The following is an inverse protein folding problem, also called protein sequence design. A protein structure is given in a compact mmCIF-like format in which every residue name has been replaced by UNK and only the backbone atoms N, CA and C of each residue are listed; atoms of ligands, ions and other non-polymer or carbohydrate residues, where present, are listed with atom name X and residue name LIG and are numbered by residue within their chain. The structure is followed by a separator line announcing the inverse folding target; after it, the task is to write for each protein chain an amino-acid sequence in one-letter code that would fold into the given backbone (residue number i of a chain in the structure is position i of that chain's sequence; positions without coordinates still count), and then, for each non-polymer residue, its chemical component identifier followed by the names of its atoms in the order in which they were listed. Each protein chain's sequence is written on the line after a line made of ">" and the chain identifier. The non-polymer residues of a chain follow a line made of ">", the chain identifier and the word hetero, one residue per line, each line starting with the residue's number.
data_IF_677694333816
#
_entry.id   IF_677694333816
#
_cell.length_a   1.000
_cell.length_b   1.000
_cell.length_c   1.000
_cell.angle_alpha   90.00
_cell.angle_beta   90.00
_cell.angle_gamma   90.00
#
_symmetry.space_group_name_H-M   'P 1'
#
loop_
_entity.id
_entity.type
_entity.pdbx_description
1 polymer ?
#
# COMPACT_ATOMS: atom_id res chain seq x y z
N UNK A 1 26.28 82.21 -1.26
CA UNK A 1 27.96 82.10 -2.02
C UNK A 1 28.61 80.23 -1.60
N UNK A 2 28.68 79.97 -3.15
CA UNK A 2 29.09 78.27 -3.57
C UNK A 2 29.37 77.64 -2.08
N UNK A 3 29.85 75.88 -2.52
CA UNK A 3 29.25 75.27 -3.31
C UNK A 3 29.19 73.72 -2.29
N UNK A 4 29.23 72.73 -3.96
CA UNK A 4 29.65 71.18 -3.31
C UNK A 4 28.63 70.39 -2.22
N UNK A 5 28.26 68.97 -2.16
CA UNK A 5 28.67 67.83 -3.46
C UNK A 5 27.96 67.10 -2.48
N UNK A 6 26.87 66.29 -3.88
CA UNK A 6 27.33 64.87 -4.17
C UNK A 6 26.20 63.67 -3.85
N UNK A 7 26.06 62.87 -4.73
CA UNK A 7 25.41 61.40 -4.34
C UNK A 7 24.42 61.21 -4.22
N UNK A 8 23.38 61.37 -5.01
CA UNK A 8 22.16 60.31 -4.71
C UNK A 8 22.23 59.14 -6.05
N UNK A 9 23.02 58.14 -4.87
CA UNK A 9 23.18 57.17 -5.80
C UNK A 9 21.70 56.33 -5.97
N UNK A 10 21.57 55.98 -7.71
CA UNK A 10 20.69 54.82 -7.89
C UNK A 10 20.63 53.75 -7.28
N UNK A 11 19.85 52.83 -6.70
CA UNK A 11 19.72 51.62 -6.74
C UNK A 11 17.97 51.14 -6.65
N UNK A 12 17.74 51.46 -8.37
CA UNK A 12 16.79 50.58 -8.67
C UNK A 12 17.09 49.08 -8.88
N UNK A 13 16.16 48.32 -7.57
CA UNK A 13 16.85 47.28 -7.55
C UNK A 13 15.78 46.19 -8.61
N UNK A 14 16.47 46.05 -10.41
CA UNK A 14 16.28 44.84 -10.88
C UNK A 14 16.54 44.15 -10.51
N UNK A 15 14.99 43.22 -9.87
CA UNK A 15 15.16 41.68 -9.23
C UNK A 15 14.30 41.27 -10.55
N UNK A 16 15.26 40.54 -11.28
CA UNK A 16 14.89 39.90 -12.05
C UNK A 16 13.86 38.43 -11.52
N UNK A 17 12.47 38.85 -12.37
CA UNK A 17 11.32 37.88 -12.19
C UNK A 17 12.40 36.48 -13.29
N UNK A 18 13.25 36.20 -12.33
CA UNK A 18 13.50 34.68 -13.05
C UNK A 18 12.03 33.57 -12.55
N UNK A 19 11.40 33.39 -13.33
CA UNK A 19 10.26 32.39 -12.43
C UNK A 19 11.10 31.13 -12.02
N UNK A 20 11.62 31.45 -10.58
CA UNK A 20 12.17 30.03 -9.81
C UNK A 20 10.94 28.99 -10.26
N UNK A 21 10.95 27.62 -10.82
CA UNK A 21 10.21 26.49 -11.29
C UNK A 21 10.00 26.69 -9.71
N UNK A 22 8.63 26.56 -8.37
CA UNK A 22 8.56 26.25 -7.43
C UNK A 22 7.83 24.93 -7.62
N UNK A 23 9.12 23.76 -7.97
CA UNK A 23 8.61 22.58 -7.86
C UNK A 23 8.22 22.30 -7.02
N UNK A 24 6.95 22.50 -7.12
CA UNK A 24 5.84 21.54 -6.29
C UNK A 24 6.49 20.05 -6.06
N UNK A 25 5.89 19.38 -4.64
CA UNK A 25 6.52 17.93 -4.87
C UNK A 25 5.29 17.31 -5.77
N UNK A 26 5.23 17.47 -7.01
CA UNK A 26 4.18 16.96 -7.64
C UNK A 26 5.17 15.40 -9.02
N UNK A 27 4.09 15.09 -8.45
CA UNK A 27 4.34 13.66 -9.02
C UNK A 27 4.78 14.01 -10.54
N UNK A 28 5.33 12.88 -11.85
CA UNK A 28 5.72 13.10 -12.83
C UNK A 28 4.03 12.92 -13.62
N UNK A 29 3.53 13.68 -14.23
CA UNK A 29 1.98 14.27 -15.17
C UNK A 29 1.91 12.26 -16.39
N UNK A 30 1.50 11.61 -16.02
CA UNK A 30 0.65 10.57 -16.58
C UNK A 30 -0.53 11.58 -17.12
N UNK A 31 -1.43 12.50 -17.02
CA UNK A 31 -2.33 12.90 -17.96
C UNK A 31 -1.92 14.52 -17.76
N UNK A 32 -2.13 14.76 -19.26
CA UNK A 32 -1.70 15.55 -20.41
C UNK A 32 -2.64 16.76 -20.33
N UNK A 33 -2.56 17.98 -19.90
CA UNK A 33 -3.33 19.14 -20.29
C UNK A 33 -3.96 19.70 -21.74
N UNK A 34 -2.85 19.36 -22.72
CA UNK A 34 -3.33 19.64 -24.08
C UNK A 34 -2.95 18.95 -24.81
N UNK A 35 -3.34 18.63 -26.14
CA UNK A 35 -3.03 17.88 -27.41
C UNK A 35 -1.72 17.98 -28.03
N UNK A 36 -0.84 16.91 -28.11
CA UNK A 36 0.57 16.89 -28.49
C UNK A 36 1.01 15.48 -29.18
N UNK A 37 1.64 15.23 -30.26
CA UNK A 37 1.84 13.74 -31.08
C UNK A 37 2.75 12.94 -30.00
N UNK A 38 2.89 13.42 -28.81
CA UNK A 38 3.53 12.33 -27.21
C UNK A 38 2.17 12.39 -26.61
N UNK A 39 0.76 12.62 -27.35
CA UNK A 39 -0.25 12.42 -25.99
C UNK A 39 -1.23 10.64 -27.10
N UNK A 40 -1.70 10.22 -25.93
CA UNK A 40 -2.95 9.20 -26.12
C UNK A 40 -4.33 9.73 -25.20
N UNK A 41 -5.25 9.81 -26.68
CA UNK A 41 -6.82 9.94 -26.10
C UNK A 41 -7.28 8.85 -25.31
N UNK A 42 -7.47 8.43 -23.67
CA UNK A 42 -8.19 7.52 -23.05
C UNK A 42 -9.51 7.50 -23.17
N UNK A 43 -10.20 9.05 -23.19
CA UNK A 43 -11.43 9.23 -23.50
C UNK A 43 -11.25 10.80 -24.45
N UNK A 44 -12.41 10.17 -25.63
CA UNK A 44 -12.61 11.56 -26.50
C UNK A 44 -13.99 11.58 -27.34
N UNK A 45 -14.64 12.88 -27.10
CA UNK A 45 -15.95 12.82 -28.08
C UNK A 45 -17.18 11.64 -27.83
N UNK A 46 -17.01 11.75 -26.34
CA UNK A 46 -17.99 10.39 -26.12
C UNK A 46 -17.81 8.82 -26.33
N UNK A 47 -16.23 8.38 -26.26
CA UNK A 47 -15.74 7.50 -26.51
C UNK A 47 -14.95 6.96 -25.53
N UNK A 48 -15.01 6.14 -24.39
CA UNK A 48 -13.87 5.85 -23.94
C UNK A 48 -12.97 4.57 -24.16
N UNK A 49 -11.85 5.02 -24.17
CA UNK A 49 -10.79 3.23 -24.47
C UNK A 49 -11.39 2.21 -23.78
N UNK A 50 -11.00 1.20 -24.11
CA UNK A 50 -11.49 0.07 -23.44
C UNK A 50 -10.09 -0.90 -22.52
N UNK A 51 -10.35 -1.17 -21.74
CA UNK A 51 -8.72 -1.28 -20.61
C UNK A 51 -8.62 -2.86 -21.01
N UNK A 52 -7.62 -3.62 -21.64
CA UNK A 52 -7.31 -4.70 -21.45
C UNK A 52 -6.49 -5.09 -20.59
N UNK A 53 -6.79 -6.49 -20.10
CA UNK A 53 -5.89 -6.80 -19.18
C UNK A 53 -5.96 -8.80 -19.78
N UNK A 54 -4.53 -9.60 -18.87
CA UNK A 54 -4.85 -10.68 -19.42
C UNK A 54 -5.66 -11.44 -17.96
N UNK A 55 -6.12 -12.56 -17.98
CA UNK A 55 -6.79 -13.52 -17.28
C UNK A 55 -5.86 -13.89 -16.03
N UNK A 56 -4.79 -14.12 -16.33
CA UNK A 56 -3.66 -14.46 -15.31
C UNK A 56 -2.60 -13.44 -14.69
N UNK A 57 -3.50 -12.19 -14.32
CA UNK A 57 -3.09 -11.24 -13.74
C UNK A 57 -3.64 -11.31 -12.45
N UNK A 58 -2.74 -10.50 -11.47
CA UNK A 58 -3.04 -10.71 -10.27
C UNK A 58 -4.75 -9.94 -9.70
N UNK A 59 -5.64 -10.71 -8.74
CA UNK A 59 -6.70 -10.63 -8.81
C UNK A 59 -6.79 -9.06 -8.17
N UNK A 60 -5.93 -8.11 -7.32
CA UNK A 60 -5.73 -7.19 -7.08
C UNK A 60 -5.44 -5.71 -8.35
N UNK A 61 -4.96 -6.41 -9.32
CA UNK A 61 -4.63 -5.85 -10.57
C UNK A 61 -5.97 -5.32 -11.13
N UNK A 62 -6.58 -6.65 -11.26
CA UNK A 62 -7.82 -6.44 -11.88
C UNK A 62 -9.25 -5.75 -11.19
N UNK A 63 -9.03 -5.26 -9.57
CA UNK A 63 -9.89 -4.73 -8.89
C UNK A 63 -9.48 -3.42 -9.53
N UNK A 64 -8.41 -3.16 -9.05
CA UNK A 64 -7.69 -1.42 -9.19
C UNK A 64 -7.84 -1.44 -10.86
N UNK A 65 -8.37 -2.16 -12.02
CA UNK A 65 -8.77 -1.43 -12.98
C UNK A 65 -10.02 -1.59 -13.52
N UNK A 66 -10.64 -2.42 -12.40
CA UNK A 66 -12.29 -2.40 -12.04
C UNK A 66 -12.37 -0.57 -11.47
N UNK A 67 -11.43 -0.31 -10.43
CA UNK A 67 -11.65 0.83 -10.15
C UNK A 67 -11.19 2.04 -10.82
N UNK A 68 -10.09 2.29 -11.66
CA UNK A 68 -10.28 2.96 -12.69
C UNK A 68 -10.75 2.80 -13.98
N UNK A 69 -11.91 1.76 -14.33
CA UNK A 69 -12.73 2.41 -15.39
C UNK A 69 -14.12 3.03 -14.90
N UNK A 70 -14.59 2.68 -12.97
CA UNK A 70 -15.43 3.58 -12.56
C UNK A 70 -14.68 5.30 -11.78
N UNK A 71 -13.44 5.13 -11.60
CA UNK A 71 -13.02 6.89 -12.01
C UNK A 71 -13.40 7.38 -13.10
N UNK A 72 -13.11 7.20 -14.52
CA UNK A 72 -13.16 7.22 -15.54
C UNK A 72 -14.47 7.62 -15.76
N UNK A 73 -15.53 6.65 -15.15
CA UNK A 73 -16.89 6.96 -15.14
C UNK A 73 -17.11 7.84 -14.55
N UNK A 74 -16.93 8.36 -13.08
CA UNK A 74 -17.24 9.04 -12.39
C UNK A 74 -16.47 10.95 -13.08
N UNK A 75 -15.83 10.57 -13.93
CA UNK A 75 -14.95 11.97 -14.50
C UNK A 75 -15.46 12.42 -15.56
N UNK A 76 -16.18 11.75 -16.48
CA UNK A 76 -17.02 11.58 -18.33
C UNK A 76 -18.37 10.97 -17.92
N UNK A 77 -18.83 10.82 -17.14
CA UNK A 77 -20.36 10.00 -17.29
C UNK A 77 -20.59 8.95 -18.09
N UNK A 78 -18.79 8.21 -18.72
CA UNK A 78 -19.00 7.29 -19.63
C UNK A 78 -18.22 5.81 -18.89
N UNK A 79 -18.54 4.76 -18.91
CA UNK A 79 -17.75 4.07 -18.55
C UNK A 79 -16.76 2.97 -19.39
N UNK A 80 -15.52 3.42 -18.90
CA UNK A 80 -14.81 2.02 -19.92
C UNK A 80 -15.07 0.48 -19.58
N UNK A 81 -15.01 -0.19 -20.88
CA UNK A 81 -15.56 -1.76 -20.66
C UNK A 81 -13.55 -2.27 -20.59
N UNK A 82 -13.97 -3.61 -19.79
CA UNK A 82 -12.65 -4.14 -19.33
C UNK A 82 -12.75 -5.37 -20.02
N UNK A 83 -11.89 -5.98 -20.65
CA UNK A 83 -12.10 -6.89 -21.55
C UNK A 83 -10.73 -7.76 -21.25
N UNK A 84 -10.78 -9.12 -21.95
CA UNK A 84 -9.70 -9.55 -21.89
C UNK A 84 -9.07 -9.54 -23.46
N UNK A 85 -7.86 -9.92 -24.13
CA UNK A 85 -7.12 -9.28 -25.46
C UNK A 85 -7.39 -10.79 -25.73
N UNK A 86 -8.24 -10.45 -27.37
CA UNK A 86 -8.40 -11.42 -27.81
C UNK A 86 -8.42 -11.04 -29.62
N UNK A 87 -8.23 -12.01 -30.48
CA UNK A 87 -7.96 -11.42 -31.78
C UNK A 87 -9.12 -10.40 -32.44
N UNK A 88 -10.02 -9.73 -31.69
CA UNK A 88 -11.02 -8.80 -32.28
C UNK A 88 -10.76 -7.91 -31.06
N UNK A 89 -8.97 -7.43 -30.66
CA UNK A 89 -8.93 -6.31 -29.84
C UNK A 89 -9.27 -5.20 -30.55
N UNK A 90 -10.02 -3.75 -29.50
CA UNK A 90 -9.64 -2.59 -30.50
C UNK A 90 -8.90 -2.03 -30.58
N UNK A 91 -9.10 -1.24 -31.73
CA UNK A 91 -8.18 -0.04 -32.24
C UNK A 91 -7.50 0.96 -31.34
N UNK A 92 -7.85 1.04 -30.09
CA UNK A 92 -7.54 2.38 -29.17
C UNK A 92 -7.13 1.90 -28.00
N UNK A 93 -7.09 0.72 -27.00
CA UNK A 93 -7.12 0.19 -25.90
C UNK A 93 -6.06 0.70 -25.20
N UNK A 94 -6.30 0.76 -23.68
CA UNK A 94 -5.21 0.71 -22.35
C UNK A 94 -4.96 -0.41 -22.19
N UNK A 95 -3.75 -0.80 -22.28
CA UNK A 95 -3.36 -2.16 -22.08
C UNK A 95 -2.20 -1.66 -20.78
N UNK A 96 -2.97 -2.92 -19.74
CA UNK A 96 -2.35 -3.04 -18.49
C UNK A 96 -1.65 -4.32 -17.85
N UNK A 97 -0.89 -4.26 -17.70
CA UNK A 97 -0.39 -5.74 -16.32
C UNK A 97 0.87 -5.58 -15.98
N UNK A 98 1.42 -6.62 -15.22
CA UNK A 98 2.45 -6.68 -14.12
C UNK A 98 3.73 -7.93 -14.96
N UNK A 99 4.95 -7.18 -14.73
CA UNK A 99 6.30 -8.14 -15.86
C UNK A 99 6.09 -9.38 -14.91
N UNK A 100 6.39 -10.21 -15.65
CA UNK A 100 6.81 -11.81 -15.32
C UNK A 100 5.45 -12.53 -14.75
N UNK A 101 4.06 -11.49 -14.35
CA UNK A 101 3.13 -11.93 -14.70
C UNK A 101 1.63 -11.89 -15.80
N UNK A 102 1.71 -10.99 -16.20
CA UNK A 102 0.65 -11.06 -17.58
C UNK A 102 0.87 -11.83 -18.75
N UNK A 103 0.42 -12.61 -19.37
CA UNK A 103 0.49 -13.16 -20.80
C UNK A 103 0.57 -11.90 -21.85
N UNK A 104 -0.38 -10.85 -21.69
CA UNK A 104 -0.76 -9.91 -22.43
C UNK A 104 0.76 -8.88 -22.64
N UNK A 105 1.16 -8.58 -21.40
CA UNK A 105 2.39 -7.50 -21.48
C UNK A 105 3.82 -8.47 -22.19
N UNK A 106 3.62 -9.66 -21.90
CA UNK A 106 4.93 -10.47 -21.86
C UNK A 106 4.35 -10.57 -23.62
N UNK A 107 3.71 -10.58 -24.16
CA UNK A 107 3.44 -10.49 -25.54
C UNK A 107 3.63 -9.15 -26.43
N UNK A 108 3.46 -8.07 -24.93
CA UNK A 108 3.79 -6.62 -25.82
C UNK A 108 5.12 -6.45 -25.91
N UNK A 109 5.72 -6.76 -24.55
CA UNK A 109 7.45 -6.48 -24.78
C UNK A 109 8.19 -7.34 -25.82
N UNK A 110 7.06 -8.57 -26.50
CA UNK A 110 8.13 -9.09 -27.26
C UNK A 110 7.85 -9.24 -28.92
N UNK A 111 7.12 -8.13 -28.71
CA UNK A 111 6.07 -7.87 -30.33
C UNK A 111 7.01 -6.48 -30.08
N UNK A 112 7.22 -5.71 -29.32
CA UNK A 112 7.87 -4.21 -29.72
C UNK A 112 9.07 -3.55 -29.06
N UNK A 113 10.29 -3.16 -29.47
CA UNK A 113 11.14 -2.45 -28.76
C UNK A 113 11.09 -1.39 -27.59
N UNK A 114 9.61 -2.00 -26.60
CA UNK A 114 9.41 -1.34 -25.37
C UNK A 114 10.24 -1.94 -24.55
N UNK A 115 11.48 -0.75 -23.98
CA UNK A 115 12.53 -0.36 -22.94
C UNK A 115 11.70 -0.38 -21.82
N UNK A 116 11.82 -1.81 -20.63
CA UNK A 116 11.33 -2.00 -19.48
C UNK A 116 12.41 -1.82 -18.56
N UNK A 117 13.77 -1.84 -18.78
CA UNK A 117 14.95 -2.19 -17.98
C UNK A 117 15.21 -0.67 -16.16
N UNK A 118 13.64 0.41 -17.02
CA UNK A 118 14.10 1.18 -15.60
C UNK A 118 12.76 0.28 -14.31
N UNK A 119 12.10 -0.42 -14.72
CA UNK A 119 11.39 -1.09 -13.70
C UNK A 119 11.54 -2.71 -13.69
N UNK A 120 12.60 -3.27 -14.46
CA UNK A 120 12.74 -4.74 -14.11
C UNK A 120 13.33 -4.89 -12.71
N UNK A 121 12.80 -5.85 -11.91
CA UNK A 121 13.38 -6.40 -10.96
C UNK A 121 13.22 -4.82 -9.78
N UNK A 122 12.20 -3.56 -9.94
CA UNK A 122 12.38 -2.79 -9.14
C UNK A 122 11.09 -3.49 -8.37
N UNK A 123 11.36 -2.94 -6.86
CA UNK A 123 10.25 -2.78 -5.57
C UNK A 123 8.96 -2.05 -6.35
N UNK A 124 7.75 -2.03 -6.07
CA UNK A 124 6.70 -1.24 -6.39
C UNK A 124 6.69 0.22 -7.59
N UNK A 125 7.40 -0.39 -8.90
CA UNK A 125 7.61 0.56 -9.85
C UNK A 125 6.67 0.42 -10.84
N UNK A 126 6.61 1.26 -12.18
CA UNK A 126 5.95 1.11 -13.13
C UNK A 126 6.37 2.60 -14.04
N UNK A 127 6.01 2.37 -15.27
CA UNK A 127 5.84 3.06 -16.45
C UNK A 127 4.92 2.87 -17.35
N UNK A 128 4.63 4.07 -18.27
CA UNK A 128 3.36 3.90 -19.42
C UNK A 128 4.31 4.31 -20.24
N UNK A 129 3.99 3.98 -21.50
CA UNK A 129 4.19 4.43 -22.82
C UNK A 129 2.82 4.31 -23.79
N UNK A 130 2.92 4.99 -24.96
CA UNK A 130 1.94 4.56 -26.28
C UNK A 130 3.14 3.96 -26.84
N UNK A 131 2.74 2.85 -27.55
CA UNK A 131 3.04 1.54 -27.83
C UNK A 131 2.26 1.61 -29.32
N UNK A 132 3.40 1.62 -31.05
CA UNK A 132 2.71 1.36 -31.68
C UNK A 132 2.82 -0.92 -32.09
N UNK A 133 1.88 -0.70 -32.78
CA UNK A 133 1.63 -1.90 -33.39
C UNK A 133 1.96 -3.15 -31.65
N UNK A 134 1.23 -2.74 -30.53
CA UNK A 134 1.52 -3.72 -29.34
C UNK A 134 1.20 -4.95 -29.12
N UNK A 135 0.43 -5.38 -29.71
CA UNK A 135 -0.60 -6.49 -30.51
C UNK A 135 -0.98 -7.13 -31.67
N UNK A 136 -1.11 -7.45 -32.50
CA UNK A 136 -2.53 -8.37 -33.40
C UNK A 136 -3.63 -7.32 -33.65
N UNK A 137 -3.57 -6.90 -34.80
CA UNK A 137 -5.11 -5.70 -34.66
C UNK A 137 -5.18 -4.71 -33.91
N UNK A 138 -4.20 -4.33 -33.17
CA UNK A 138 -3.88 -3.05 -32.40
C UNK A 138 -3.19 -1.86 -33.31
N UNK A 139 -3.55 -0.82 -33.84
CA UNK A 139 -2.61 0.31 -34.14
C UNK A 139 -1.70 1.02 -32.85
N UNK A 140 -2.48 1.30 -32.44
CA UNK A 140 -1.24 1.90 -31.31
C UNK A 140 -2.63 1.71 -29.97
N UNK A 141 -1.50 2.02 -28.15
CA UNK A 141 -2.22 1.45 -27.32
C UNK A 141 -1.18 2.29 -26.18
N UNK A 142 -1.96 2.54 -24.85
CA UNK A 142 -1.49 3.24 -24.18
C UNK A 142 -1.28 2.14 -23.21
N UNK A 143 -0.24 1.63 -22.85
CA UNK A 143 0.76 0.70 -22.21
C UNK A 143 0.93 1.12 -20.98
N UNK A 144 0.34 0.45 -19.64
CA UNK A 144 0.69 0.76 -18.19
C UNK A 144 1.39 -0.34 -17.80
N UNK A 145 2.53 -0.54 -17.59
CA UNK A 145 3.31 -1.54 -16.82
C UNK A 145 3.97 -1.79 -15.59
N UNK A 146 3.62 -2.11 -14.30
CA UNK A 146 4.24 -2.44 -13.14
C UNK A 146 5.30 -3.30 -13.24
N UNK A 147 6.03 -3.42 -12.13
CA UNK A 147 7.09 -4.29 -11.85
C UNK A 147 6.58 -5.41 -11.31
N UNK A 148 5.74 -4.98 -10.31
CA UNK A 148 5.23 -6.19 -9.41
C UNK A 148 3.90 -5.53 -9.30
N UNK A 149 3.00 -6.86 -8.57
CA UNK A 149 1.24 -6.44 -8.04
C UNK A 149 1.59 -4.99 -7.76
N UNK A 150 2.28 -4.13 -6.96
CA UNK A 150 1.62 -2.87 -6.18
C UNK A 150 2.24 -2.04 -7.25
N UNK A 151 3.11 -2.31 -7.78
CA UNK A 151 3.26 -0.99 -9.14
C UNK A 151 2.63 -1.00 -10.41
N UNK A 152 1.61 -2.03 -10.29
CA UNK A 152 0.59 -2.04 -11.61
C UNK A 152 -0.63 -1.49 -10.60
N UNK A 153 -1.14 -1.55 -9.52
CA UNK A 153 -1.80 -1.01 -8.73
C UNK A 153 -1.55 0.56 -8.70
N UNK A 154 -0.22 0.79 -7.88
CA UNK A 154 -0.43 2.34 -7.72
C UNK A 154 -0.15 3.39 -9.39
N UNK A 155 0.12 2.65 -10.61
CA UNK A 155 -0.05 2.85 -11.46
C UNK A 155 -1.64 3.15 -12.19
N UNK A 156 -2.26 2.28 -12.04
CA UNK A 156 -4.06 2.84 -11.86
C UNK A 156 -4.46 3.74 -11.18
N UNK A 157 -3.70 3.67 -9.72
CA UNK A 157 -4.53 5.36 -9.06
C UNK A 157 -3.72 6.22 -9.32
N UNK A 158 -2.70 6.66 -9.94
CA UNK A 158 -1.86 7.78 -10.46
C UNK A 158 -2.67 8.01 -11.40
N UNK A 159 -3.12 6.87 -12.68
CA UNK A 159 -4.20 7.74 -13.36
C UNK A 159 -5.73 8.31 -12.61
N UNK A 160 -6.64 7.31 -12.02
CA UNK A 160 -7.51 7.81 -11.12
C UNK A 160 -7.17 9.02 -10.35
N UNK A 161 -6.27 8.89 -9.53
CA UNK A 161 -5.68 10.50 -9.31
C UNK A 161 -5.74 12.35 -9.91
N UNK A 162 -4.69 11.88 -11.53
CA UNK A 162 -4.66 12.90 -12.48
C UNK A 162 -5.56 12.97 -12.98
N UNK A 163 -6.48 11.62 -13.48
CA UNK A 163 -7.89 12.46 -13.68
C UNK A 163 -8.53 12.90 -13.03
N UNK A 164 -8.58 13.22 -11.41
CA UNK A 164 -9.08 14.38 -10.78
C UNK A 164 -10.06 13.37 -9.63
N UNK A 165 -9.69 12.08 -9.66
CA UNK A 165 -10.57 11.43 -8.44
C UNK A 165 -9.42 11.25 -7.39
N UNK A 166 -9.64 11.98 -6.35
CA UNK A 166 -8.93 12.34 -4.26
C UNK A 166 -9.11 10.66 -3.96
N UNK A 167 -7.81 10.33 -3.76
CA UNK A 167 -8.09 9.41 -2.89
C UNK A 167 -8.94 9.29 -1.68
N UNK A 168 -9.36 10.57 -1.19
CA UNK A 168 -10.18 10.75 -0.27
C UNK A 168 -11.46 10.95 -0.54
N UNK A 169 -11.83 10.58 -1.64
CA UNK A 169 -13.19 10.60 -2.40
C UNK A 169 -14.49 10.35 -1.44
N UNK A 170 -14.45 9.19 -1.13
CA UNK A 170 -14.86 8.12 -0.29
C UNK A 170 -14.97 8.77 1.41
N UNK A 171 -13.82 9.17 1.59
CA UNK A 171 -13.22 8.43 3.22
C UNK A 171 -13.37 10.20 4.03
N UNK A 172 -13.15 11.30 2.84
CA UNK A 172 -13.54 12.59 3.39
C UNK A 172 -14.82 13.22 2.19
N UNK A 173 -15.18 13.02 1.36
CA UNK A 173 -15.88 12.94 0.36
C UNK A 173 -15.33 14.19 -0.18
N UNK A 174 -14.49 13.64 -0.62
CA UNK A 174 -14.11 15.36 -1.95
C UNK A 174 -14.33 15.59 -3.12
N UNK A 175 -15.03 16.08 -3.00
CA UNK A 175 -15.99 16.19 -4.96
C UNK A 175 -15.23 15.92 -6.11
N UNK A 176 -15.48 14.82 -6.60
CA UNK A 176 -15.22 14.38 -8.23
C UNK A 176 -15.28 15.70 -8.98
N UNK A 177 -15.02 16.71 -9.76
CA UNK A 177 -15.15 17.58 -10.63
C UNK A 177 -15.72 16.46 -12.15
N UNK A 178 -17.07 16.59 -11.93
CA UNK A 178 -17.22 15.91 -13.23
C UNK A 178 -17.02 16.42 -14.45
N UNK A 179 -17.38 15.56 -15.80
CA UNK A 179 -17.90 16.25 -17.05
C UNK A 179 -16.68 16.99 -17.41
N UNK A 180 -15.33 15.79 -17.90
CA UNK A 180 -14.51 15.72 -18.78
C UNK A 180 -14.45 15.52 -20.29
N UNK A 181 -14.70 16.29 -21.45
CA UNK A 181 -14.84 16.34 -22.91
C UNK A 181 -13.79 15.27 -23.40
N UNK A 182 -13.00 14.87 -22.59
CA UNK A 182 -11.33 14.32 -23.37
C UNK A 182 -10.59 14.24 -22.02
N UNK A 183 -9.85 12.75 -22.06
CA UNK A 183 -9.14 12.44 -21.22
C UNK A 183 -7.51 12.25 -22.11
N UNK A 184 -6.37 13.13 -21.99
CA UNK A 184 -5.23 13.00 -23.00
C UNK A 184 -4.46 12.38 -21.56
N UNK A 185 -3.33 11.39 -22.29
CA UNK A 185 -2.52 10.52 -21.53
C UNK A 185 -1.63 10.65 -21.87
N UNK A 186 -0.01 10.94 -21.02
CA UNK A 186 1.20 10.66 -21.59
C UNK A 186 2.17 9.57 -20.95
N UNK A 187 3.34 9.46 -21.54
CA UNK A 187 4.59 8.84 -20.95
C UNK A 187 4.74 9.18 -19.59
N UNK A 188 4.66 8.03 -18.58
CA UNK A 188 5.15 8.64 -17.09
C UNK A 188 6.15 7.09 -16.76
N UNK A 189 6.96 7.67 -15.76
CA UNK A 189 6.64 6.86 -15.11
C UNK A 189 7.24 6.89 -13.47
N UNK A 190 7.42 5.95 -12.11
CA UNK A 190 7.94 6.28 -11.09
C UNK A 190 8.21 5.24 -10.67
N UNK A 191 9.48 5.14 -9.94
CA UNK A 191 10.62 4.04 -9.28
C UNK A 191 10.30 4.04 -8.34
N UNK A 192 11.31 2.70 -7.76
CA UNK A 192 11.09 2.72 -5.73
C UNK A 192 10.67 3.23 -5.35
N UNK A 193 10.28 3.33 -4.44
CA UNK A 193 9.08 4.23 -3.45
C UNK A 193 10.85 4.14 -2.33
N UNK A 194 11.12 5.51 -1.75
CA UNK A 194 12.12 5.53 -1.06
C UNK A 194 12.21 4.78 0.65
N UNK A 195 11.04 4.14 0.54
CA UNK A 195 10.73 3.90 1.95
C UNK A 195 9.79 2.41 1.43
N UNK A 196 10.36 1.03 1.80
CA UNK A 196 10.31 0.10 1.45
C UNK A 196 8.38 0.14 1.72
N UNK A 197 8.39 0.13 3.59
CA UNK A 197 7.04 -0.68 4.07
C UNK A 197 6.44 0.51 4.44
N UNK A 198 4.86 1.15 3.88
CA UNK A 198 4.52 2.78 4.17
C UNK A 198 3.46 2.19 4.82
N UNK A 199 2.79 2.96 5.69
CA UNK A 199 1.51 2.24 6.12
C UNK A 199 1.21 3.15 7.42
N UNK A 200 -0.26 2.53 7.61
CA UNK A 200 -0.91 3.31 9.08
C UNK A 200 -0.90 2.17 10.31
N UNK A 201 -1.22 2.61 11.54
CA UNK A 201 -1.61 1.89 12.62
C UNK A 201 -3.35 2.24 13.04
N UNK A 202 -4.18 1.73 13.54
CA UNK A 202 -5.55 1.84 13.60
C UNK A 202 -5.24 1.46 15.62
N UNK A 203 -5.08 2.68 15.65
CA UNK A 203 -4.78 2.62 17.08
C UNK A 203 -5.91 3.73 17.78
N UNK A 204 -6.03 3.06 19.63
CA UNK A 204 -7.22 4.22 20.36
C UNK A 204 -8.38 4.34 19.35
N UNK A 205 -8.42 3.45 19.03
CA UNK A 205 -9.83 3.13 17.97
C UNK A 205 -11.64 3.01 18.74
N UNK A 206 -11.32 3.05 20.16
CA UNK A 206 -12.35 3.95 20.71
C UNK A 206 -12.74 4.83 21.30
N UNK A 207 -13.46 5.63 21.85
CA UNK A 207 -15.13 4.88 21.20
C UNK A 207 -15.59 5.48 19.43
N UNK A 208 -14.15 6.42 18.94
CA UNK A 208 -14.43 6.93 17.66
C UNK A 208 -14.88 5.84 16.30
N UNK A 209 -14.03 5.61 15.62
CA UNK A 209 -13.73 5.10 14.91
C UNK A 209 -14.38 2.95 15.15
N UNK A 210 -14.47 2.80 16.01
CA UNK A 210 -15.52 1.58 16.48
C UNK A 210 -16.80 1.70 16.36
N UNK A 211 -16.95 2.70 17.26
CA UNK A 211 -18.92 2.90 16.53
C UNK A 211 -19.40 3.41 14.95
N UNK A 212 -18.12 4.05 14.75
CA UNK A 212 -18.69 4.76 13.22
C UNK A 212 -18.50 3.37 12.70
N UNK A 213 -17.31 2.25 12.65
CA UNK A 213 -17.97 0.92 11.93
C UNK A 213 -19.23 -0.08 12.32
N UNK A 214 -19.18 -0.14 13.75
CA UNK A 214 -20.55 -0.16 13.72
C UNK A 214 -21.68 -0.26 12.65
N UNK A 215 -21.75 1.30 12.72
CA UNK A 215 -22.73 1.51 12.73
C UNK A 215 -22.71 1.20 10.38
N UNK A 216 -21.51 1.35 10.27
CA UNK A 216 -21.25 1.62 8.54
C UNK A 216 -20.86 0.04 8.35
N UNK A 217 -20.70 -0.93 8.69
CA UNK A 217 -20.29 -2.13 8.31
C UNK A 217 -20.87 -3.58 8.80
N UNK A 218 -21.29 -3.15 9.76
CA UNK A 218 -22.08 -4.16 10.53
C UNK A 218 -23.41 -4.29 11.31
N UNK A 219 -23.88 -3.16 10.66
CA UNK A 219 -25.40 -2.66 11.20
C UNK A 219 -25.66 -3.06 12.59
N UNK A 220 -24.77 -2.78 13.84
CA UNK A 220 -24.40 -2.59 15.23
C UNK A 220 -24.29 -4.40 15.12
N UNK A 221 -23.95 -5.23 14.71
CA UNK A 221 -23.37 -6.40 15.39
C UNK A 221 -22.40 -6.25 14.89
N UNK A 222 -21.07 -6.63 16.04
CA UNK A 222 -19.77 -7.42 16.11
C UNK A 222 -19.56 -8.60 15.92
N UNK A 223 -18.55 -8.69 15.60
CA UNK A 223 -17.94 -10.23 15.33
C UNK A 223 -17.47 -11.18 16.35
N UNK A 224 -18.34 -12.82 16.34
CA UNK A 224 -18.82 -14.10 17.44
C UNK A 224 -18.12 -13.59 18.66
N UNK A 225 -16.62 -13.73 18.81
CA UNK A 225 -15.82 -13.73 19.64
C UNK A 225 -15.25 -12.68 20.20
N UNK A 226 -15.42 -10.80 19.91
CA UNK A 226 -14.57 -10.00 20.14
C UNK A 226 -15.71 -8.80 20.20
N UNK A 227 -17.25 -8.89 19.46
CA UNK A 227 -17.56 -8.10 19.25
C UNK A 227 -16.78 -6.74 18.58
N UNK A 228 -15.83 -7.11 18.01
CA UNK A 228 -14.93 -6.19 16.69
C UNK A 228 -16.28 -5.68 15.69
N UNK A 229 -16.50 -4.32 15.42
CA UNK A 229 -16.92 -4.44 14.18
C UNK A 229 -16.06 -4.32 12.75
N UNK A 230 -14.59 -4.81 12.74
CA UNK A 230 -13.78 -4.43 11.93
C UNK A 230 -13.78 -5.67 10.80
N UNK A 231 -14.97 -6.23 10.01
CA UNK A 231 -14.85 -6.96 9.27
C UNK A 231 -13.99 -6.79 7.90
N UNK A 232 -14.46 -7.62 6.62
CA UNK A 232 -13.59 -7.31 5.18
C UNK A 232 -14.38 -6.60 5.03
N UNK A 233 -15.56 -5.50 5.05
CA UNK A 233 -16.30 -4.42 4.50
C UNK A 233 -15.31 -3.55 4.87
N UNK A 234 -14.82 -3.40 6.05
CA UNK A 234 -14.33 -1.83 6.43
C UNK A 234 -13.02 -2.29 5.80
N UNK A 235 -11.96 -3.53 6.24
CA UNK A 235 -10.64 -3.16 5.92
C UNK A 235 -10.46 -3.16 4.57
N UNK A 236 -11.15 -3.64 3.39
CA UNK A 236 -11.09 -3.40 1.73
C UNK A 236 -11.33 -1.88 1.38
N UNK A 237 -12.16 -1.24 2.21
CA UNK A 237 -12.34 0.19 1.95
C UNK A 237 -10.77 1.08 2.16
N UNK A 238 -10.33 0.64 2.89
CA UNK A 238 -8.85 0.66 4.24
C UNK A 238 -8.03 0.64 2.82
N UNK A 239 -7.71 -0.31 2.55
CA UNK A 239 -6.99 -1.47 1.53
C UNK A 239 -7.16 -0.28 0.18
N UNK A 240 -8.45 -0.13 -0.31
CA UNK A 240 -8.21 1.02 -1.49
C UNK A 240 -7.85 2.28 -1.02
N UNK A 241 -7.91 2.95 0.16
CA UNK A 241 -7.43 3.94 0.74
C UNK A 241 -6.06 4.05 0.58
N UNK A 242 -5.45 3.11 1.07
CA UNK A 242 -3.72 2.94 0.90
C UNK A 242 -3.03 2.73 -0.09
N UNK A 243 -3.68 2.00 -0.78
CA UNK A 243 -2.81 1.69 -2.36
C UNK A 243 -3.64 3.59 -2.75
N UNK A 244 -4.41 3.47 -2.91
CA UNK A 244 -4.51 4.91 -3.75
C UNK A 244 -3.45 5.88 -2.81
N UNK A 245 -3.45 6.01 -1.63
CA UNK A 245 -2.33 6.86 -0.97
C UNK A 245 -0.31 6.17 -1.47
N UNK A 246 -0.49 4.77 -2.52
CA UNK A 246 0.80 4.43 -2.66
C UNK A 246 1.25 4.05 -1.21
N UNK A 247 0.46 3.41 -0.10
CA UNK A 247 0.66 2.78 1.32
C UNK A 247 0.65 1.42 0.54
N UNK A 248 1.15 0.58 1.14
CA UNK A 248 1.50 -1.15 1.33
C UNK A 248 1.31 -2.15 2.42
N UNK A 249 1.59 -1.02 4.17
CA UNK A 249 1.53 -1.97 5.14
C UNK A 249 0.31 -1.28 6.23
N UNK A 250 -0.03 -2.29 6.91
CA UNK A 250 -1.49 -1.86 8.43
C UNK A 250 -1.07 -3.09 9.24
N UNK A 251 -1.17 -2.00 10.45
CA UNK A 251 -1.22 -2.95 11.75
C UNK A 251 -2.82 -2.50 11.94
N UNK A 252 -3.81 -3.42 11.78
CA UNK A 252 -5.07 -3.78 12.21
C UNK A 252 -5.62 -2.75 13.26
N UNK A 253 -6.26 -2.50 13.35
CA UNK A 253 -7.66 -2.13 15.04
C UNK A 253 -6.80 -3.74 16.18
N UNK A 254 -7.03 -3.32 17.32
CA UNK A 254 -6.30 -4.26 18.23
C UNK A 254 -6.92 -3.92 19.83
N UNK A 255 -7.04 -3.33 19.90
CA UNK A 255 -7.61 -2.81 21.63
C UNK A 255 -8.65 -3.66 22.30
N UNK A 256 -9.77 -4.43 21.33
CA UNK A 256 -10.72 -5.20 21.65
C UNK A 256 -11.06 -5.74 20.65
N UNK A 257 -10.16 -5.96 19.33
CA UNK A 257 -10.15 -6.95 18.00
C UNK A 257 -9.12 -7.44 17.80
N UNK A 258 -9.09 -8.53 17.22
CA UNK A 258 -8.44 -9.83 16.45
C UNK A 258 -8.61 -10.15 15.14
N UNK A 259 -7.87 -9.43 14.22
CA UNK A 259 -7.26 -9.24 12.93
C UNK A 259 -8.45 -10.36 12.28
N UNK A 260 -7.54 -11.53 12.54
CA UNK A 260 -7.87 -12.70 11.28
C UNK A 260 -8.78 -13.70 12.64
N UNK A 261 -9.39 -13.30 13.63
CA UNK A 261 -10.28 -14.29 14.60
C UNK A 261 -11.42 -13.47 13.87
N UNK A 262 -12.10 -12.06 13.95
CA UNK A 262 -13.33 -11.21 13.68
C UNK A 262 -13.85 -11.88 12.67
N UNK A 263 -12.80 -12.19 11.42
CA UNK A 263 -13.19 -12.63 9.88
C UNK A 263 -12.28 -13.62 9.64
N UNK A 264 -12.75 -14.36 9.03
CA UNK A 264 -11.81 -15.12 7.92
C UNK A 264 -10.97 -14.55 6.54
N UNK A 265 -11.46 -13.42 5.69
CA UNK A 265 -11.45 -13.04 5.14
C UNK A 265 -10.65 -12.54 5.38
N UNK A 266 -10.41 -11.18 6.05
CA UNK A 266 -9.87 -10.27 6.27
C UNK A 266 -7.96 -10.51 6.09
N UNK A 267 -7.29 -11.44 6.24
CA UNK A 267 -5.93 -11.87 5.91
C UNK A 267 -5.56 -11.68 4.20
N UNK A 268 -6.59 -12.78 3.89
CA UNK A 268 -7.22 -13.48 2.17
C UNK A 268 -6.88 -11.81 1.49
N UNK A 269 -8.24 -11.13 1.86
CA UNK A 269 -8.37 -9.91 1.02
C UNK A 269 -7.25 -8.75 1.66
N UNK A 270 -6.62 -8.40 2.84
CA UNK A 270 -5.33 -8.41 2.75
C UNK A 270 -4.26 -8.46 1.40
N UNK A 271 -4.26 -9.72 1.40
CA UNK A 271 -3.20 -10.23 0.28
C UNK A 271 -3.33 -10.15 -1.40
N UNK A 272 -4.47 -10.35 -1.18
CA UNK A 272 -5.38 -10.20 -2.61
C UNK A 272 -5.07 -8.22 -3.28
N UNK A 273 -5.71 -7.41 -2.18
CA UNK A 273 -5.28 -6.03 -2.48
C UNK A 273 -4.04 -5.93 -2.63
N UNK A 274 -2.86 -6.38 -1.91
CA UNK A 274 -0.99 -6.24 -1.83
C UNK A 274 -1.49 -5.66 -0.56
N UNK A 275 -1.58 -5.47 0.34
CA UNK A 275 -1.51 -4.88 1.57
C UNK A 275 -0.30 -5.83 2.52
N UNK A 276 0.43 -6.07 3.02
CA UNK A 276 1.79 -6.45 3.77
C UNK A 276 0.39 -6.03 5.36
N UNK A 277 0.35 -6.96 5.86
CA UNK A 277 -0.34 -7.05 7.22
C UNK A 277 1.28 -7.60 8.06
N UNK A 278 1.34 -6.38 9.46
CA UNK A 278 1.86 -6.53 10.57
C UNK A 278 1.14 -6.68 11.51
N UNK A 279 1.59 -6.76 12.76
CA UNK A 279 0.75 -6.60 14.45
C UNK A 279 2.19 -5.50 14.76
N UNK A 280 1.12 -4.70 15.89
CA UNK A 280 1.93 -3.82 16.45
C UNK A 280 3.46 -4.68 17.39
N UNK A 281 4.00 -3.51 18.19
CA UNK A 281 5.68 -4.10 18.78
C UNK A 281 4.97 -5.06 19.71
N UNK A 282 3.98 -4.81 20.10
CA UNK A 282 3.72 -6.27 21.44
C UNK A 282 2.80 -7.45 21.05
N UNK A 283 2.81 -7.26 19.45
CA UNK A 283 1.96 -8.66 19.26
C UNK A 283 2.87 -9.48 18.39
N UNK A 284 3.45 -10.48 19.06
CA UNK A 284 4.49 -10.70 18.10
C UNK A 284 3.87 -12.37 17.36
N UNK A 285 4.29 -12.78 16.44
CA UNK A 285 4.31 -13.74 15.18
C UNK A 285 2.36 -13.94 15.03
N UNK A 286 2.69 -12.74 14.49
CA UNK A 286 1.12 -12.45 13.62
C UNK A 286 0.16 -13.15 14.62
N UNK A 287 0.00 -13.15 16.03
CA UNK A 287 -0.81 -12.92 17.13
C UNK A 287 -1.68 -11.48 17.11
N UNK A 288 -2.98 -11.32 16.95
CA UNK A 288 -3.59 -10.00 17.93
C UNK A 288 -3.95 -10.17 19.63
N UNK A 289 -2.48 -9.84 20.09
CA UNK A 289 -2.35 -10.24 21.74
C UNK A 289 -2.26 -8.62 22.61
N UNK A 290 -3.43 -8.73 23.48
CA UNK A 290 -3.94 -9.48 24.77
C UNK A 290 -4.89 -10.38 23.89
N UNK A 291 -5.99 -9.61 23.01
CA UNK A 291 -7.29 -10.30 22.57
C UNK A 291 -7.31 -11.85 22.54
N UNK A 292 -5.96 -12.22 21.76
CA UNK A 292 -6.12 -13.95 21.10
C UNK A 292 -5.43 -14.58 22.11
N UNK A 293 -5.12 -14.33 23.13
CA UNK A 293 -4.10 -14.72 24.09
C UNK A 293 -5.27 -15.15 24.93
N UNK A 294 -6.06 -13.88 25.48
CA UNK A 294 -7.40 -14.16 25.90
C UNK A 294 -8.17 -14.95 25.92
N UNK A 295 -8.83 -15.40 24.31
CA UNK A 295 -9.39 -16.02 24.03
C UNK A 295 -8.97 -17.81 24.14
N UNK A 296 -8.07 -17.68 23.23
CA UNK A 296 -6.97 -19.14 22.91
C UNK A 296 -5.77 -19.58 23.83
N UNK A 297 -5.07 -18.91 24.26
CA UNK A 297 -4.28 -18.64 25.07
C UNK A 297 -4.22 -19.95 26.58
N UNK A 298 -2.81 -20.41 27.31
CA UNK A 298 -3.25 -21.02 28.13
C UNK A 298 -2.08 -20.45 29.32
N UNK A 299 -2.53 -20.09 30.75
CA UNK A 299 -1.40 -19.75 32.10
C UNK A 299 -1.34 -18.38 31.34
N UNK A 300 0.08 -17.73 32.15
CA UNK A 300 0.33 -16.71 32.17
C UNK A 300 1.27 -16.33 30.85
N UNK A 301 1.19 -14.90 30.56
CA UNK A 301 2.24 -14.47 29.57
C UNK A 301 3.19 -14.07 29.92
N UNK A 302 3.72 -14.89 30.27
CA UNK A 302 5.24 -15.22 31.05
C UNK A 302 6.40 -16.24 30.21
N UNK A 303 7.11 -15.78 29.41
CA UNK A 303 8.23 -17.01 28.85
C UNK A 303 9.00 -18.19 29.61
N UNK A 304 9.08 -17.21 30.95
CA UNK A 304 10.47 -18.14 31.95
C UNK A 304 9.33 -19.26 32.45
N UNK A 305 8.38 -18.91 32.61
CA UNK A 305 7.20 -20.20 33.47
C UNK A 305 6.81 -20.63 32.66
N UNK A 306 5.94 -20.02 31.46
CA UNK A 306 5.02 -21.18 30.50
C UNK A 306 5.46 -20.62 29.06
N UNK A 307 6.57 -20.82 28.47
CA UNK A 307 7.08 -21.00 27.20
C UNK A 307 6.59 -21.74 26.42
N UNK A 308 6.13 -23.05 26.66
CA UNK A 308 5.84 -24.44 25.63
C UNK A 308 4.07 -23.73 25.55
N UNK A 309 3.38 -23.08 26.19
CA UNK A 309 1.98 -22.81 25.64
C UNK A 309 2.30 -21.38 24.44
N UNK A 310 3.24 -20.58 25.24
CA UNK A 310 3.41 -19.35 24.30
C UNK A 310 4.04 -19.77 23.30
N UNK A 311 4.60 -20.51 22.81
CA UNK A 311 5.75 -21.45 21.73
C UNK A 311 4.28 -22.04 20.96
N UNK A 312 4.10 -22.48 21.13
CA UNK A 312 2.32 -22.86 20.41
C UNK A 312 1.64 -22.13 19.93
N UNK A 313 1.28 -21.08 20.56
CA UNK A 313 0.67 -20.07 20.46
C UNK A 313 0.78 -18.91 19.17
N UNK A 314 2.35 -18.91 19.27
CA UNK A 314 3.06 -18.29 18.08
C UNK A 314 2.89 -19.35 17.04
N UNK A 315 3.08 -20.01 17.02
CA UNK A 315 3.48 -21.41 16.12
C UNK A 315 2.08 -21.43 14.72
N UNK A 316 0.78 -21.37 16.40
CA UNK A 316 -0.63 -21.35 15.56
C UNK A 316 -0.60 -19.85 14.36
N UNK A 317 0.26 -18.63 14.74
CA UNK A 317 -0.37 -17.29 14.29
C UNK A 317 0.57 -17.33 13.40
N UNK A 318 2.08 -18.20 12.99
CA UNK A 318 2.75 -17.66 11.61
C UNK A 318 2.10 -18.90 10.79
N UNK A 319 1.59 -20.20 11.21
CA UNK A 319 1.05 -20.91 10.22
C UNK A 319 -0.37 -20.49 9.45
N UNK A 320 -1.07 -19.64 10.44
CA UNK A 320 -2.46 -19.35 9.70
C UNK A 320 -1.80 -18.13 8.85
N UNK A 321 -0.70 -17.06 9.18
CA UNK A 321 -0.43 -16.41 8.48
C UNK A 321 0.52 -16.64 6.76
N UNK A 322 1.15 -17.67 6.84
CA UNK A 322 1.92 -18.30 6.10
C UNK A 322 1.41 -17.87 4.56
N UNK A 323 -0.01 -18.32 4.38
CA UNK A 323 -0.47 -18.20 2.69
C UNK A 323 -0.02 -16.55 2.42
N UNK A 324 -0.04 -15.60 3.00
CA UNK A 324 -0.28 -14.41 2.81
C UNK A 324 0.87 -13.32 3.50
N UNK A 325 1.08 -12.33 2.79
CA UNK A 325 2.53 -11.49 2.47
C UNK A 325 2.39 -10.54 4.32
N UNK A 326 3.09 -11.15 5.00
CA UNK A 326 3.14 -10.70 6.28
C UNK A 326 4.45 -10.06 6.87
N UNK A 327 4.68 -9.12 7.67
CA UNK A 327 5.43 -8.69 8.19
C UNK A 327 5.45 -8.94 9.40
N UNK A 328 6.43 -10.31 10.00
CA UNK A 328 6.15 -10.86 11.57
C UNK A 328 6.95 -9.70 12.77
N UNK A 329 6.44 -9.27 13.88
CA UNK A 329 6.80 -8.87 14.86
C UNK A 329 7.48 -9.74 15.68
N UNK A 330 8.53 -9.35 16.00
CA UNK A 330 9.43 -10.07 16.83
C UNK A 330 9.55 -9.92 17.85
N UNK A 331 10.23 -10.85 19.15
CA UNK A 331 10.69 -10.22 20.45
C UNK A 331 9.28 -10.46 21.30
N UNK A 332 9.11 -10.10 22.75
CA UNK A 332 8.40 -10.26 23.08
C UNK A 332 8.06 -9.18 24.65
N UNK A 333 7.02 -8.12 24.91
CA UNK A 333 6.93 -7.37 25.99
C UNK A 333 5.69 -8.42 26.94
N UNK A 334 5.35 -7.53 28.05
CA UNK A 334 4.36 -7.83 29.09
C UNK A 334 2.88 -7.70 28.42
N UNK A 335 2.20 -8.02 29.16
CA UNK A 335 0.47 -8.29 28.02
C UNK A 335 0.16 -6.16 28.14
N UNK A 336 -0.15 -6.09 27.59
CA UNK A 336 -0.67 -4.77 27.43
C UNK A 336 -0.30 -3.40 27.57
N UNK A 337 1.21 -3.36 26.70
CA UNK A 337 2.21 -2.67 26.59
C UNK A 337 2.67 -2.21 28.28
N UNK A 338 3.02 -3.41 28.80
CA UNK A 338 4.00 -3.26 30.02
C UNK A 338 4.87 -3.96 30.03
N UNK A 339 6.40 -3.36 30.32
CA UNK A 339 7.73 -4.22 30.43
C UNK A 339 7.51 -5.95 30.77
N UNK A 340 8.82 -6.30 30.22
CA UNK A 340 8.74 -8.02 30.93
C UNK A 340 9.31 -8.17 32.07
N UNK A 341 10.59 -7.43 32.94
CA UNK A 341 10.80 -7.25 33.90
C UNK A 341 12.07 -5.63 34.20
N UNK A 342 12.11 -5.72 35.04
CA UNK A 342 12.85 -5.23 35.07
C UNK A 342 14.77 -5.42 35.18
N UNK A 343 14.88 -6.36 35.12
CA UNK A 343 16.20 -6.79 35.48
C UNK A 343 16.34 -8.05 34.90
N UNK A 344 15.82 -8.59 34.53
CA UNK A 344 16.42 -10.19 33.52
C UNK A 344 15.52 -9.88 32.11
N UNK A 345 16.06 -9.07 31.18
CA UNK A 345 15.47 -8.97 29.96
C UNK A 345 16.51 -9.45 28.75
N UNK A 346 17.41 -9.23 28.58
CA UNK A 346 18.93 -9.70 27.56
C UNK A 346 18.58 -11.07 26.99
N UNK A 347 19.05 -11.72 27.89
CA UNK A 347 18.90 -13.63 27.91
C UNK A 347 17.55 -14.40 27.70
N UNK A 348 16.57 -13.65 28.40
CA UNK A 348 15.18 -14.06 27.99
C UNK A 348 14.66 -13.38 26.58
N UNK A 349 14.93 -12.51 26.22
CA UNK A 349 14.75 -11.77 24.68
C UNK A 349 15.64 -12.33 23.72
N UNK A 350 17.26 -12.30 23.86
CA UNK A 350 17.53 -13.45 23.00
C UNK A 350 16.99 -15.12 22.84
N UNK A 351 16.82 -15.48 24.14
CA UNK A 351 15.94 -16.79 23.66
C UNK A 351 14.45 -16.55 22.70
N UNK A 352 13.99 -15.64 23.69
CA UNK A 352 12.65 -15.27 22.89
C UNK A 352 12.88 -15.57 20.91
N UNK A 353 13.82 -14.51 20.98
CA UNK A 353 14.12 -14.21 19.26
C UNK A 353 14.90 -15.53 18.74
N UNK A 354 15.51 -16.41 19.27
CA UNK A 354 16.05 -17.71 19.17
C UNK A 354 14.90 -18.20 18.70
N UNK A 355 14.09 -18.65 19.22
CA UNK A 355 12.57 -19.71 19.11
C UNK A 355 11.60 -19.38 18.21
N UNK A 356 11.46 -17.93 17.93
CA UNK A 356 10.44 -17.61 17.09
C UNK A 356 11.37 -17.45 16.01
N UNK A 357 12.56 -17.37 15.61
CA UNK A 357 13.29 -17.16 14.54
C UNK A 357 13.18 -18.68 14.04
N UNK A 358 13.34 -19.82 15.02
CA UNK A 358 13.17 -21.34 14.77
C UNK A 358 12.11 -21.50 14.34
N UNK A 359 10.92 -20.99 14.94
CA UNK A 359 9.64 -21.53 14.27
C UNK A 359 9.27 -21.00 13.13
N UNK A 360 9.70 -19.92 12.76
CA UNK A 360 9.72 -19.12 11.08
C UNK A 360 10.70 -20.52 10.16
N UNK A 361 11.53 -21.06 10.86
CA UNK A 361 13.01 -21.68 9.86
C UNK A 361 11.65 -23.34 9.75
N UNK A 362 11.32 -23.71 10.77
CA UNK A 362 10.27 -25.01 10.86
C UNK A 362 9.11 -24.61 9.64
N UNK A 363 8.20 -23.87 9.82
CA UNK A 363 6.80 -23.68 9.51
C UNK A 363 7.32 -23.12 7.57
N UNK A 364 8.80 -22.23 7.09
CA UNK A 364 9.29 -22.37 5.86
C UNK A 364 10.41 -22.91 5.32
N UNK A 365 10.66 -24.38 5.60
CA UNK A 365 11.87 -24.99 5.26
C UNK A 365 12.83 -24.82 4.28
N UNK A 366 12.13 -24.70 3.55
CA UNK A 366 12.85 -23.65 2.12
C UNK A 366 13.33 -22.71 1.60
N UNK A 367 12.83 -21.57 3.07
CA UNK A 367 12.79 -20.03 2.77
C UNK A 367 13.99 -20.09 3.44
N UNK A 368 15.37 -19.21 3.33
CA UNK A 368 16.23 -18.50 4.12
C UNK A 368 15.27 -17.47 5.35
N UNK A 369 15.48 -17.96 6.80
CA UNK A 369 14.51 -16.86 7.88
C UNK A 369 15.36 -15.44 7.56
N UNK A 370 16.35 -14.98 6.70
CA UNK A 370 16.60 -13.75 6.58
C UNK A 370 16.23 -12.84 5.50
N UNK A 371 15.62 -13.96 4.80
CA UNK A 371 14.34 -13.24 3.68
C UNK A 371 13.11 -12.99 4.09
N UNK A 372 12.59 -13.83 5.08
CA UNK A 372 11.40 -13.81 5.77
C UNK A 372 11.19 -12.54 6.55
N UNK A 373 10.05 -11.33 6.32
CA UNK A 373 10.26 -9.74 6.89
C UNK A 373 10.21 -10.33 7.65
N UNK A 374 10.52 -9.81 8.72
CA UNK A 374 10.76 -9.04 10.40
C UNK A 374 11.32 -8.02 11.14
N UNK A 375 10.44 -7.85 11.69
CA UNK A 375 10.28 -6.36 13.03
C UNK A 375 10.67 -6.52 14.61
N UNK A 376 11.21 -6.49 14.85
CA UNK A 376 12.16 -5.70 16.19
C UNK A 376 11.92 -4.40 16.77
N UNK A 377 10.88 -4.20 17.30
CA UNK A 377 10.70 -2.91 17.32
C UNK A 377 11.62 -2.45 18.89
N UNK A 378 12.39 -2.06 18.88
CA UNK A 378 13.23 -1.24 20.07
C UNK A 378 11.99 0.11 20.42
N UNK A 379 11.36 -0.28 21.60
CA UNK A 379 10.45 0.29 22.25
C UNK A 379 10.68 0.74 23.80
N UNK A 380 10.36 1.91 24.16
CA UNK A 380 11.35 2.36 25.87
C UNK A 380 12.17 1.68 26.23
N UNK A 381 11.87 0.44 26.94
CA UNK A 381 12.84 -0.10 28.05
C UNK A 381 13.79 -0.42 26.85
N UNK A 382 13.23 -1.32 25.81
CA UNK A 382 14.01 -1.91 24.77
C UNK A 382 15.50 -1.51 24.23
N UNK A 383 15.32 -0.22 24.36
CA UNK A 383 16.35 0.94 24.28
C UNK A 383 17.91 0.87 25.08
N UNK A 384 17.22 0.74 26.15
CA UNK A 384 18.25 0.40 27.37
C UNK A 384 19.14 -0.80 26.67
N UNK A 385 18.85 -1.97 26.81
CA UNK A 385 19.34 -3.08 26.37
C UNK A 385 19.80 -3.27 24.92
N UNK A 386 19.97 -2.35 23.88
CA UNK A 386 20.28 -2.01 22.88
C UNK A 386 21.70 -0.99 22.48
N UNK A 387 22.31 -1.02 23.63
CA UNK A 387 23.08 0.24 24.07
C UNK A 387 23.15 1.31 23.42
N UNK A 388 22.33 2.13 22.94
CA UNK A 388 21.72 3.48 23.20
C UNK A 388 21.15 3.90 23.63
N UNK A 389 21.93 4.43 24.97
CA UNK A 389 21.47 5.31 25.88
C UNK A 389 20.74 6.81 25.74
N UNK A 390 19.95 6.74 25.16
CA UNK A 390 19.11 8.50 24.78
C UNK A 390 18.37 8.60 25.92
N UNK A 391 18.47 9.26 27.04
CA UNK A 391 17.80 9.97 27.79
C UNK A 391 16.14 9.45 27.88
N UNK A 392 15.86 10.08 29.76
CA UNK A 392 14.47 9.40 30.13
C UNK A 392 13.42 9.78 28.94
N UNK A 393 12.41 9.28 28.14
CA UNK A 393 11.30 9.26 27.92
C UNK A 393 10.30 9.92 29.07
N UNK A 394 10.27 11.77 28.92
CA UNK A 394 9.13 11.87 29.69
C UNK A 394 7.55 11.44 29.07
N UNK A 395 7.26 10.95 29.95
CA UNK A 395 5.21 10.52 29.95
C UNK A 395 4.67 11.79 29.75
N UNK A 396 3.96 12.14 29.11
CA UNK A 396 2.82 12.66 28.78
C UNK A 396 1.57 12.08 28.69
#
# INVERSE_FOLDING_TARGET
>A
MFLSTFKMLAFTLFASLTPTLVRAIGQTNCVATEASPSTFAIFQQGQPSTILLSADEWQGVQLAATDLSSDIEKVTGLRPTLANSSDQSPSHPIIVGTLGKSSLIDRVVNATDLNISSIEGQWESFMTAIVDHPIPGVETAYVIVGSDKRGTIYALYEHSEQIGVSPWYWWADVPIKAARSEILVTSCSHGPPSVKYRGIFLNDEQPSLQNWAMEKFTNGTGAALTGSPFNHFFYTKLYELLLRMKANYLWPAQWSSAFAVDDSENQRLADVYGIVMGTSHEEPMARSTPVEWNLFGSGDWNYTTNSANIYQFWVDGVERAKPYETLYTVGMRGAGDLPLSETTNIDLLEKVVADQRQILTDIFPNVSVETIPRNLNSRREIWVWGGIMIGPAHDR
#
